data_IF_923609481688
#
_entry.id   IF_923609481688
#
_cell.length_a   1.000
_cell.length_b   1.000
_cell.length_c   1.000
_cell.angle_alpha   90.00
_cell.angle_beta   90.00
_cell.angle_gamma   90.00
#
_symmetry.space_group_name_H-M   'P 1'
#
loop_
_entity.id
_entity.type
_entity.pdbx_description
1 polymer ?
#
# COMPACT_ATOMS: atom_id res chain seq x y z
N UNK A 1 4.62 14.44 3.01
CA UNK A 1 5.05 13.17 2.22
C UNK A 1 5.81 13.36 1.65
N UNK A 2 6.90 12.72 1.71
CA UNK A 2 8.44 12.72 0.71
C UNK A 2 7.81 11.47 -0.28
N UNK A 3 7.23 12.38 -1.24
CA UNK A 3 6.55 11.38 -2.39
C UNK A 3 7.50 10.48 -3.11
N UNK A 4 9.00 10.72 -2.84
CA UNK A 4 9.34 9.62 -4.03
C UNK A 4 9.78 8.30 -3.47
N UNK A 5 9.90 7.93 -2.19
CA UNK A 5 9.86 6.28 -1.81
C UNK A 5 8.51 5.34 -2.15
N UNK A 6 7.17 6.55 -2.31
CA UNK A 6 5.79 5.18 -2.48
C UNK A 6 5.86 5.23 -4.14
N UNK A 7 5.90 6.59 -4.81
CA UNK A 7 6.18 6.26 -6.25
C UNK A 7 7.16 5.73 -6.82
N UNK A 8 8.52 5.55 -5.97
CA UNK A 8 9.09 4.59 -6.47
C UNK A 8 8.98 2.42 -6.36
N UNK A 9 8.35 2.50 -5.42
CA UNK A 9 7.93 1.08 -5.18
C UNK A 9 6.70 1.19 -5.87
N UNK A 10 5.61 2.22 -6.42
CA UNK A 10 4.90 1.80 -7.44
C UNK A 10 5.34 1.89 -8.69
N UNK A 11 6.31 2.45 -9.44
CA UNK A 11 6.60 2.30 -10.03
C UNK A 11 7.59 0.93 -10.71
N UNK A 12 7.72 0.12 -9.75
CA UNK A 12 8.49 -0.99 -9.91
C UNK A 12 7.60 -2.16 -10.06
N UNK A 13 6.09 -1.97 -8.88
CA UNK A 13 5.04 -3.31 -8.77
C UNK A 13 4.66 -2.48 -10.91
N UNK A 14 4.32 -1.54 -11.13
CA UNK A 14 3.91 -1.39 -12.55
C UNK A 14 4.64 -1.93 -13.54
N UNK A 15 6.11 -1.77 -13.46
CA UNK A 15 7.05 -2.97 -14.23
C UNK A 15 6.97 -3.95 -14.31
N UNK A 16 6.60 -4.82 -12.78
CA UNK A 16 6.27 -6.28 -12.77
C UNK A 16 5.13 -6.98 -13.20
N UNK A 17 3.75 -5.83 -13.42
CA UNK A 17 2.63 -6.14 -14.08
C UNK A 17 2.40 -5.94 -15.37
N UNK A 18 3.68 -5.11 -15.76
CA UNK A 18 3.81 -5.45 -17.69
C UNK A 18 4.58 -6.72 -17.44
N UNK A 19 5.62 -7.05 -16.34
CA UNK A 19 6.22 -8.46 -17.02
C UNK A 19 5.61 -9.41 -16.96
N UNK A 20 4.12 -9.43 -15.74
CA UNK A 20 3.42 -10.14 -15.61
C UNK A 20 1.75 -10.41 -17.00
N UNK A 21 2.26 -9.45 -17.67
CA UNK A 21 1.38 -9.16 -19.06
C UNK A 21 1.98 -10.13 -20.06
N UNK A 22 3.43 -9.87 -20.23
CA UNK A 22 4.26 -10.56 -21.14
C UNK A 22 4.04 -12.25 -20.73
N UNK A 23 4.21 -12.30 -19.77
CA UNK A 23 4.52 -14.03 -19.05
C UNK A 23 3.15 -14.82 -19.75
N UNK A 24 1.77 -14.10 -19.16
CA UNK A 24 0.87 -14.19 -19.87
C UNK A 24 0.42 -14.56 -21.44
N UNK A 25 0.67 -13.19 -22.26
CA UNK A 25 0.83 -13.35 -23.85
C UNK A 25 1.49 -15.02 -24.65
N UNK A 26 2.94 -14.86 -23.40
CA UNK A 26 3.36 -15.95 -23.80
C UNK A 26 3.62 -17.78 -23.63
N UNK A 27 1.67 -17.59 -22.74
CA UNK A 27 1.36 -18.97 -22.03
C UNK A 27 2.00 -19.71 -20.96
N UNK A 28 2.82 -18.75 -19.86
CA UNK A 28 3.62 -19.56 -19.28
C UNK A 28 2.89 -19.84 -17.91
N UNK A 29 3.79 -20.64 -17.35
CA UNK A 29 3.42 -21.53 -16.33
C UNK A 29 2.25 -20.92 -15.12
N UNK A 30 0.86 -21.39 -15.09
CA UNK A 30 -0.17 -20.56 -14.10
C UNK A 30 0.50 -20.36 -12.55
N UNK A 31 1.79 -21.01 -12.18
CA UNK A 31 2.31 -21.34 -10.97
C UNK A 31 3.43 -20.10 -10.53
N UNK A 32 3.72 -20.05 -11.75
CA UNK A 32 5.17 -18.98 -12.12
C UNK A 32 4.33 -17.70 -12.13
N UNK A 33 3.18 -17.20 -12.82
CA UNK A 33 2.06 -16.19 -12.66
C UNK A 33 1.50 -15.57 -11.63
N UNK A 34 0.91 -17.17 -11.08
CA UNK A 34 0.30 -16.39 -9.61
C UNK A 34 1.44 -15.71 -8.56
N UNK A 35 2.44 -16.62 -8.59
CA UNK A 35 4.37 -16.11 -7.76
C UNK A 35 4.50 -14.35 -7.92
N UNK A 36 4.26 -14.27 -9.30
CA UNK A 36 4.90 -12.73 -9.44
C UNK A 36 3.35 -11.66 -9.20
N UNK A 37 2.35 -12.42 -9.57
CA UNK A 37 0.81 -11.41 -8.94
C UNK A 37 1.30 -11.07 -7.50
N UNK A 38 1.72 -12.31 -6.65
CA UNK A 38 1.74 -12.22 -5.74
C UNK A 38 3.05 -11.60 -4.47
N UNK A 39 4.07 -11.50 -5.23
CA UNK A 39 4.86 -10.46 -5.36
C UNK A 39 4.29 -9.28 -5.67
N UNK A 40 3.74 -8.76 -6.59
CA UNK A 40 3.08 -7.46 -6.85
C UNK A 40 2.24 -6.91 -5.74
N UNK A 41 1.22 -7.87 -5.07
CA UNK A 41 0.18 -8.00 -4.23
C UNK A 41 1.29 -7.17 -2.69
N UNK A 42 2.09 -7.99 -2.77
CA UNK A 42 3.18 -7.63 -1.01
C UNK A 42 3.63 -6.16 -1.71
N UNK A 43 3.99 -6.09 -2.16
CA UNK A 43 4.55 -4.95 -2.47
C UNK A 43 3.91 -3.45 -2.06
N UNK A 44 2.52 -3.94 -2.85
CA UNK A 44 1.50 -2.50 -2.79
C UNK A 44 0.75 -2.83 -1.31
N UNK A 45 0.69 -3.81 -0.73
CA UNK A 45 0.61 -3.90 0.60
C UNK A 45 1.56 -3.23 1.58
N UNK A 46 2.91 -2.94 1.11
CA UNK A 46 4.30 -2.55 2.01
C UNK A 46 3.25 -0.89 1.78
N UNK A 47 3.47 -0.75 0.53
CA UNK A 47 3.07 0.93 0.35
C UNK A 47 1.66 1.35 1.11
N UNK A 48 0.54 0.20 1.48
CA UNK A 48 -0.38 0.80 2.08
C UNK A 48 -0.07 0.96 3.48
N UNK A 49 0.60 -0.26 4.07
CA UNK A 49 1.26 0.27 5.62
C UNK A 49 1.97 1.46 5.66
N UNK A 50 2.98 1.68 4.62
CA UNK A 50 3.67 3.28 5.12
C UNK A 50 2.90 4.06 4.97
N UNK A 51 1.70 4.23 3.84
CA UNK A 51 1.07 5.85 4.33
C UNK A 51 0.28 5.43 5.39
N UNK A 52 -0.72 4.51 5.42
CA UNK A 52 -1.03 4.05 7.36
C UNK A 52 -0.36 4.47 8.36
N UNK A 53 0.83 4.17 8.63
CA UNK A 53 2.06 4.46 9.51
C UNK A 53 1.66 6.33 9.20
N UNK A 54 2.75 6.65 7.94
CA UNK A 54 2.63 8.22 7.90
C UNK A 54 1.84 8.92 8.60
N UNK A 55 0.35 8.75 8.59
CA UNK A 55 -1.07 8.94 8.55
C UNK A 55 -1.22 8.96 10.09
N UNK A 56 -0.96 7.98 10.82
CA UNK A 56 -0.75 7.87 12.09
C UNK A 56 0.22 8.70 13.10
N UNK A 57 1.34 8.71 12.49
CA UNK A 57 2.12 9.59 12.84
C UNK A 57 2.38 10.58 12.77
N UNK A 58 1.56 11.58 11.61
CA UNK A 58 0.46 12.64 11.68
C UNK A 58 -0.33 13.02 12.33
N UNK A 59 -1.08 12.36 12.47
CA UNK A 59 -2.31 12.31 13.41
C UNK A 59 -1.65 12.57 15.14
N UNK A 60 -0.62 11.91 15.53
CA UNK A 60 0.03 11.98 17.18
C UNK A 60 0.85 13.57 16.79
N UNK A 61 1.52 13.42 16.20
CA UNK A 61 2.52 14.57 15.87
C UNK A 61 2.25 16.09 15.56
N UNK A 62 0.73 16.25 15.06
CA UNK A 62 0.08 17.28 14.93
C UNK A 62 -1.47 16.84 15.43
N UNK A 63 -1.77 17.17 16.92
CA UNK A 63 -3.09 16.75 17.07
C UNK A 63 -4.19 17.67 16.93
N UNK A 64 -5.15 18.08 16.84
CA UNK A 64 -6.72 18.52 16.67
C UNK A 64 -6.76 19.04 18.31
N UNK A 65 -7.33 20.33 18.45
CA UNK A 65 -7.32 20.92 19.46
C UNK A 65 -8.80 20.69 19.90
N UNK A 66 -9.82 20.17 19.25
CA UNK A 66 -11.02 19.31 19.81
C UNK A 66 -10.69 17.77 19.86
N UNK A 67 -10.70 17.57 20.96
CA UNK A 67 -10.84 15.91 21.23
C UNK A 67 -11.62 15.24 20.61
N UNK A 68 -12.71 15.48 19.87
CA UNK A 68 -13.73 14.65 19.77
C UNK A 68 -13.67 14.01 18.03
N UNK A 69 -13.23 15.31 17.19
CA UNK A 69 -12.29 15.27 16.22
C UNK A 69 -11.14 14.68 15.87
N UNK A 70 -10.27 14.80 17.03
CA UNK A 70 -9.09 14.20 17.11
C UNK A 70 -8.85 12.69 17.18
N UNK A 71 -10.46 11.85 17.96
CA UNK A 71 -10.31 10.81 18.08
C UNK A 71 -11.06 10.46 16.94
N UNK A 72 -12.42 11.27 16.36
CA UNK A 72 -12.74 10.39 15.00
C UNK A 72 -11.59 10.33 13.69
N UNK A 73 -10.55 11.33 13.71
CA UNK A 73 -9.34 11.43 13.04
C UNK A 73 -8.62 9.76 13.18
N UNK A 74 -8.02 9.86 14.84
CA UNK A 74 -7.67 8.58 14.57
C UNK A 74 -8.36 6.95 14.65
N UNK A 75 -9.40 7.07 14.66
CA UNK A 75 -10.72 5.67 14.49
C UNK A 75 -10.74 5.52 12.97
N UNK A 76 -10.72 6.28 12.27
CA UNK A 76 -10.68 6.42 10.49
C UNK A 76 -9.04 6.08 10.16
N UNK A 77 -7.69 6.34 10.77
CA UNK A 77 -6.97 5.87 10.22
C UNK A 77 -6.38 3.96 10.60
N UNK A 78 -6.78 3.97 11.86
CA UNK A 78 -7.41 2.89 12.28
C UNK A 78 -8.09 1.81 11.74
N UNK A 79 -9.15 1.94 10.97
CA UNK A 79 -10.15 1.31 10.65
C UNK A 79 -9.17 1.06 9.22
N UNK A 80 -8.56 1.44 8.13
CA UNK A 80 -7.45 1.35 7.27
C UNK A 80 -6.82 0.02 7.69
N UNK A 81 -6.51 -0.39 8.57
CA UNK A 81 -5.90 -1.38 9.16
C UNK A 81 -6.17 -2.52 9.54
N UNK A 82 -7.80 -2.36 9.75
CA UNK A 82 -8.77 -3.50 10.67
C UNK A 82 -9.09 -4.24 9.27
N UNK A 83 -9.33 -3.18 7.95
CA UNK A 83 -10.53 -3.83 6.85
C UNK A 83 -9.15 -4.90 5.94
N UNK A 84 -8.29 -4.74 6.52
CA UNK A 84 -7.05 -5.46 5.75
C UNK A 84 -7.14 -7.04 6.01
N UNK A 85 -7.88 -7.50 6.55
CA UNK A 85 -9.06 -8.95 6.81
C UNK A 85 -9.28 -9.58 5.42
#
# INVERSE_FOLDING_TARGET
>A
MTNSKYITRLKRSEGQLRGIQKMIDEDRDCADIITQLTAVRSSVERVIEMIITENLTACINQPLDDPEAQKERLEKAVQYLIKRK
#
